data_IF_244025315668
#
_entry.id   IF_244025315668
#
_cell.length_a   1.000
_cell.length_b   1.000
_cell.length_c   1.000
_cell.angle_alpha   90.00
_cell.angle_beta   90.00
_cell.angle_gamma   90.00
#
_symmetry.space_group_name_H-M   'P 1'
#
loop_
_entity.id
_entity.type
_entity.pdbx_description
1 polymer ?
#
# COMPACT_ATOMS: atom_id res chain seq x y z
N UNK A 1 -15.92 -5.97 -27.58
CA UNK A 1 -14.88 -6.68 -26.71
C UNK A 1 -13.66 -5.86 -27.18
N UNK A 2 -13.80 -5.14 -26.14
CA UNK A 2 -12.28 -4.47 -26.27
C UNK A 2 -10.72 -5.25 -26.03
N UNK A 3 -9.87 -5.74 -27.23
CA UNK A 3 -8.80 -6.44 -26.72
C UNK A 3 -7.89 -5.45 -26.11
N UNK A 4 -7.99 -5.50 -24.69
CA UNK A 4 -6.80 -5.13 -23.62
C UNK A 4 -5.51 -6.00 -24.17
N UNK A 5 -4.30 -4.50 -24.37
CA UNK A 5 -2.88 -5.17 -24.13
C UNK A 5 -2.65 -4.96 -22.84
N UNK A 6 -2.23 -6.04 -22.01
CA UNK A 6 -1.57 -6.07 -20.77
C UNK A 6 -0.36 -5.99 -20.63
N UNK A 7 0.25 -5.50 -21.47
CA UNK A 7 1.54 -4.95 -21.90
C UNK A 7 1.91 -3.52 -21.69
N UNK A 8 0.75 -2.68 -21.91
CA UNK A 8 0.73 -1.07 -21.48
C UNK A 8 1.34 -0.70 -20.12
N UNK A 9 2.36 0.38 -19.85
CA UNK A 9 2.98 0.86 -18.88
C UNK A 9 1.65 1.24 -18.52
N UNK A 10 1.52 0.99 -16.74
CA UNK A 10 0.90 1.65 -15.82
C UNK A 10 0.80 2.93 -15.06
N UNK A 11 0.29 3.61 -14.85
CA UNK A 11 0.27 5.25 -15.02
C UNK A 11 0.63 5.56 -13.33
N UNK A 12 1.73 5.04 -12.27
CA UNK A 12 2.33 5.04 -11.73
C UNK A 12 3.58 6.76 -11.91
N UNK A 13 4.31 7.35 -11.24
CA UNK A 13 3.29 8.06 -10.00
C UNK A 13 2.03 8.90 -10.50
N UNK A 14 1.27 9.27 -9.57
CA UNK A 14 0.00 9.93 -9.61
C UNK A 14 0.24 11.29 -8.60
N UNK A 15 -0.02 12.49 -8.86
CA UNK A 15 0.40 13.44 -7.96
C UNK A 15 -0.14 13.39 -6.68
N UNK A 16 1.07 13.56 -6.17
CA UNK A 16 1.73 13.64 -4.65
C UNK A 16 0.91 14.62 -3.68
N UNK A 17 0.44 15.77 -4.39
CA UNK A 17 0.22 16.93 -3.66
C UNK A 17 -1.25 17.09 -2.65
N UNK A 18 -2.15 15.93 -2.76
CA UNK A 18 -3.06 15.55 -1.97
C UNK A 18 -2.71 14.63 -0.75
N UNK A 19 -1.78 13.90 -1.15
CA UNK A 19 -1.20 12.67 -0.11
C UNK A 19 -0.97 13.29 1.41
N UNK A 20 -0.80 13.96 1.85
CA UNK A 20 -0.66 14.53 3.27
C UNK A 20 -2.29 14.71 3.68
N UNK A 21 -3.11 15.24 2.75
CA UNK A 21 -4.55 14.71 3.41
C UNK A 21 -5.23 13.86 3.34
N UNK A 22 -4.98 13.27 1.95
CA UNK A 22 -5.23 11.59 1.67
C UNK A 22 -4.99 10.85 3.08
N UNK A 23 -3.79 10.88 3.90
CA UNK A 23 -3.30 10.22 4.97
C UNK A 23 -3.74 10.45 6.47
N UNK A 24 -4.28 11.90 6.44
CA UNK A 24 -4.94 12.67 7.60
C UNK A 24 -6.14 12.14 7.74
N UNK A 25 -6.97 12.17 6.52
CA UNK A 25 -8.69 11.66 6.54
C UNK A 25 -8.55 10.23 6.45
N UNK A 26 -7.25 9.27 6.46
CA UNK A 26 -7.85 7.84 6.31
C UNK A 26 -7.69 6.90 7.82
N UNK A 27 -8.62 6.48 7.73
CA UNK A 27 -9.00 5.86 9.04
C UNK A 27 -7.80 5.32 9.79
N UNK A 28 -7.49 5.23 10.75
CA UNK A 28 -6.79 5.28 11.65
C UNK A 28 -6.80 3.23 11.72
N UNK A 29 -5.25 2.82 11.53
CA UNK A 29 -5.25 1.17 11.07
C UNK A 29 -4.94 1.03 12.85
N UNK A 30 -5.72 -0.21 13.17
CA UNK A 30 -5.26 -0.57 14.72
C UNK A 30 -4.16 -1.66 13.61
N UNK A 31 -3.07 -1.85 14.57
CA UNK A 31 -1.85 -3.04 14.10
C UNK A 31 -2.24 -3.13 15.44
N UNK A 32 -1.94 -4.97 15.86
CA UNK A 32 -2.10 -5.35 17.08
C UNK A 32 -1.25 -5.57 18.06
N UNK A 33 0.45 -5.08 17.17
CA UNK A 33 1.24 -5.12 17.90
C UNK A 33 2.30 -3.49 17.76
N UNK A 34 2.59 -3.21 19.12
CA UNK A 34 3.28 -1.74 18.61
C UNK A 34 4.28 -1.31 18.64
N UNK A 35 4.77 -2.16 17.48
CA UNK A 35 6.42 -2.33 17.20
C UNK A 35 5.65 -2.66 15.19
N UNK A 36 4.85 -2.77 15.10
CA UNK A 36 4.55 -2.41 13.35
C UNK A 36 4.48 -1.05 13.14
N UNK A 37 4.17 -0.86 11.98
CA UNK A 37 4.36 0.67 10.93
C UNK A 37 4.00 0.41 9.90
N UNK A 38 3.79 1.44 9.23
CA UNK A 38 2.72 1.13 7.39
C UNK A 38 3.76 2.26 7.20
N UNK A 39 4.01 1.67 5.53
CA UNK A 39 4.81 2.60 4.69
C UNK A 39 3.75 2.78 3.95
N UNK A 40 3.72 3.83 3.34
CA UNK A 40 2.32 4.34 2.57
C UNK A 40 3.16 4.86 1.28
N UNK A 41 3.59 4.53 0.30
CA UNK A 41 3.92 4.88 -0.95
C UNK A 41 3.45 4.55 -2.26
N UNK A 42 1.78 4.84 -2.07
CA UNK A 42 0.34 4.62 -3.19
C UNK A 42 0.44 5.60 -4.23
N UNK A 43 1.05 6.76 -3.95
CA UNK A 43 0.98 7.86 -4.97
C UNK A 43 2.24 8.04 -5.66
N UNK A 44 3.70 7.52 -5.13
CA UNK A 44 4.93 7.49 -5.63
C UNK A 44 5.01 6.04 -6.09
N UNK A 45 4.19 4.71 -5.90
CA UNK A 45 4.98 3.54 -6.42
C UNK A 45 4.06 2.49 -6.87
N UNK A 46 2.38 2.71 -5.75
CA UNK A 46 1.62 2.07 -5.86
C UNK A 46 2.13 0.77 -5.01
N UNK A 47 2.31 1.43 -3.87
CA UNK A 47 3.05 0.27 -3.02
C UNK A 47 2.53 1.06 -1.21
N UNK A 48 2.12 -0.44 -0.63
CA UNK A 48 1.79 0.32 0.64
C UNK A 48 2.31 -0.92 1.26
N UNK A 49 2.40 -0.80 2.48
CA UNK A 49 3.69 -2.28 3.38
C UNK A 49 3.34 -2.22 4.79
N UNK A 50 3.40 -2.90 5.00
CA UNK A 50 3.75 -3.47 6.79
C UNK A 50 4.80 -3.79 7.55
N UNK A 51 5.46 -3.23 8.33
CA UNK A 51 7.20 -3.26 8.59
C UNK A 51 6.72 -3.51 10.19
N UNK A 52 7.70 -4.54 10.67
CA UNK A 52 7.78 -5.09 11.80
C UNK A 52 9.14 -4.27 12.60
N UNK A 53 9.55 -3.09 13.41
CA UNK A 53 10.40 -2.85 14.30
C UNK A 53 11.54 -3.64 14.86
N UNK A 54 12.18 -4.38 14.78
CA UNK A 54 13.27 -5.77 15.75
C UNK A 54 13.66 -5.16 16.53
N UNK A 55 14.04 -3.65 17.37
CA UNK A 55 15.00 -3.52 18.70
C UNK A 55 14.16 -2.66 19.24
N UNK A 56 13.96 -3.27 20.56
CA UNK A 56 14.22 -2.34 21.98
C UNK A 56 13.81 -1.51 21.85
N UNK A 57 13.95 -0.39 21.68
CA UNK A 57 14.30 0.85 20.97
C UNK A 57 12.92 1.36 20.40
N UNK A 58 11.91 1.64 20.93
CA UNK A 58 10.68 2.63 20.17
C UNK A 58 11.18 4.15 19.69
N UNK A 59 12.22 4.23 18.81
CA UNK A 59 12.48 4.92 18.02
C UNK A 59 11.42 5.91 17.39
N UNK A 60 10.70 6.58 17.64
CA UNK A 60 9.00 7.29 16.52
C UNK A 60 10.06 8.33 15.84
N UNK A 61 10.70 8.16 14.25
CA UNK A 61 11.35 8.89 13.77
C UNK A 61 10.59 10.04 13.81
N UNK A 62 11.25 11.34 13.92
CA UNK A 62 10.61 12.84 13.88
C UNK A 62 10.81 13.42 12.42
N UNK A 63 11.18 12.83 11.51
CA UNK A 63 11.29 12.91 9.88
C UNK A 63 11.59 11.77 9.35
N UNK A 64 10.42 11.67 8.28
CA UNK A 64 10.30 10.49 7.40
C UNK A 64 11.19 10.06 6.45
N UNK A 65 12.49 10.47 6.56
CA UNK A 65 13.48 10.46 5.29
C UNK A 65 14.32 9.59 5.99
N UNK A 66 14.48 9.20 7.24
CA UNK A 66 15.83 8.41 7.67
C UNK A 66 14.94 7.43 9.05
N UNK A 67 13.88 6.76 8.77
CA UNK A 67 14.02 5.58 9.52
C UNK A 67 14.79 4.24 9.20
N UNK A 68 15.67 4.43 10.68
CA UNK A 68 16.97 2.90 10.17
C UNK A 68 16.31 1.85 9.59
N UNK A 69 16.71 1.50 8.14
CA UNK A 69 16.11 0.73 7.46
C UNK A 69 16.65 -1.05 7.48
N UNK A 70 17.82 -0.56 8.72
CA UNK A 70 18.58 -1.84 9.16
C UNK A 70 17.72 -2.54 9.98
N UNK A 71 16.75 -2.37 10.79
CA UNK A 71 16.42 -2.69 11.95
C UNK A 71 14.86 -3.09 11.95
N UNK A 72 13.73 -3.35 10.56
CA UNK A 72 13.07 -3.63 10.33
C UNK A 72 12.78 -4.84 9.29
N UNK A 73 11.64 -5.79 9.72
CA UNK A 73 11.33 -6.55 8.84
C UNK A 73 10.10 -6.04 8.05
N UNK A 74 9.86 -6.45 6.58
CA UNK A 74 8.76 -6.83 5.82
C UNK A 74 8.18 -8.04 6.60
N UNK A 75 6.98 -7.11 6.68
CA UNK A 75 5.65 -8.17 7.03
C UNK A 75 4.24 -8.40 6.18
N UNK A 76 4.61 -7.15 5.62
CA UNK A 76 2.92 -7.53 4.36
C UNK A 76 3.29 -6.22 3.49
N UNK A 77 2.76 -6.67 2.03
CA UNK A 77 2.75 -5.51 1.23
C UNK A 77 1.17 -5.82 0.32
N UNK A 78 0.69 -4.79 -0.06
CA UNK A 78 0.01 -4.77 -1.37
C UNK A 78 0.63 -3.70 -2.85
N UNK A 79 0.45 -4.15 -3.99
CA UNK A 79 0.80 -3.40 -4.68
C UNK A 79 -0.33 -3.44 -5.83
N UNK A 80 -0.26 -2.32 -6.03
CA UNK A 80 -1.59 -1.47 -6.92
C UNK A 80 -0.98 -0.98 -8.57
N UNK A 81 -1.77 -0.51 -9.37
CA UNK A 81 -1.48 -0.12 -10.57
C UNK A 81 -3.06 0.82 -10.93
N UNK A 82 -2.24 1.98 -11.63
CA UNK A 82 -3.31 3.10 -11.64
C UNK A 82 -3.71 3.14 -13.19
N UNK A 83 -4.87 3.14 -13.42
CA UNK A 83 -5.17 3.51 -15.26
C UNK A 83 -5.98 4.52 -15.22
N UNK A 84 -5.11 5.69 -14.95
CA UNK A 84 -6.39 7.45 -14.78
C UNK A 84 -7.07 7.16 -15.58
N UNK A 85 -6.71 7.08 -16.93
CA UNK A 85 -7.75 6.78 -18.31
C UNK A 85 -9.54 6.27 -18.15
N UNK A 86 -9.05 5.05 -17.44
CA UNK A 86 -10.68 3.86 -17.31
C UNK A 86 -10.89 4.45 -16.11
N UNK A 87 -10.56 5.34 -15.35
CA UNK A 87 -10.81 6.02 -13.76
C UNK A 87 -10.56 4.77 -12.66
N UNK A 88 -9.28 3.33 -13.23
CA UNK A 88 -9.82 1.73 -12.34
C UNK A 88 -7.76 1.81 -11.68
N UNK A 89 -8.05 1.63 -10.57
CA UNK A 89 -6.93 1.01 -10.20
C UNK A 89 -7.01 -0.60 -9.73
N UNK A 90 -5.69 -1.10 -9.71
CA UNK A 90 -5.86 -2.80 -10.12
C UNK A 90 -4.70 -3.10 -8.95
N UNK A 91 -5.25 -3.88 -8.23
CA UNK A 91 -4.41 -4.74 -7.12
C UNK A 91 -3.74 -5.84 -8.22
N UNK A 92 -2.49 -5.56 -8.29
CA UNK A 92 -1.56 -6.73 -8.69
C UNK A 92 -1.08 -7.85 -8.13
N UNK A 93 -0.77 -7.71 -6.71
CA UNK A 93 -0.32 -8.66 -5.31
C UNK A 93 -0.63 -7.82 -4.42
N UNK A 94 -0.76 -9.30 -3.35
CA UNK A 94 -0.58 -9.06 -2.03
C UNK A 94 0.54 -9.66 -1.65
N UNK A 95 0.84 -9.55 -0.77
CA UNK A 95 2.25 -10.24 -0.74
C UNK A 95 2.59 -10.33 0.88
N UNK A 96 3.26 -11.53 2.05
CA UNK A 96 3.29 -11.23 3.29
C UNK A 96 3.76 -12.68 3.62
N UNK A 97 4.66 -12.26 4.81
CA UNK A 97 5.50 -13.01 5.75
C UNK A 97 4.12 -14.22 5.92
N UNK A 98 4.95 -15.90 6.34
CA UNK A 98 3.97 -16.93 6.71
C UNK A 98 3.39 -16.35 8.46
N UNK A 99 2.19 -16.51 8.65
CA UNK A 99 1.95 -16.02 9.67
C UNK A 99 0.74 -14.89 9.83
N UNK A 100 0.81 -14.16 9.22
CA UNK A 100 0.57 -12.83 8.48
C UNK A 100 -0.17 -12.43 7.63
N UNK A 101 -0.68 -13.63 7.35
CA UNK A 101 -2.28 -13.22 6.72
C UNK A 101 -3.53 -12.47 7.30
N UNK A 102 -3.61 -12.57 7.65
CA UNK A 102 -4.69 -11.66 8.58
C UNK A 102 -4.43 -10.09 8.27
N UNK A 103 -3.39 -9.68 8.07
CA UNK A 103 -2.88 -8.50 7.60
C UNK A 103 -3.63 -8.26 6.23
N UNK A 104 -4.07 -9.03 5.13
CA UNK A 104 -4.68 -8.61 4.21
C UNK A 104 -5.98 -7.75 4.69
N UNK A 105 -6.69 -8.21 5.50
CA UNK A 105 -7.73 -6.85 5.34
C UNK A 105 -7.17 -5.59 5.84
N UNK A 106 -6.50 -4.88 6.49
CA UNK A 106 -5.77 -3.73 6.61
C UNK A 106 -4.76 -3.16 5.14
N UNK A 107 -4.30 -3.77 4.83
CA UNK A 107 -3.55 -3.62 3.21
C UNK A 107 -5.00 -3.40 2.14
N UNK A 108 -6.24 -4.40 1.90
CA UNK A 108 -6.98 -4.16 1.42
C UNK A 108 -8.00 -2.35 1.30
N UNK A 109 -7.86 -2.53 2.97
CA UNK A 109 -9.05 -1.46 3.34
C UNK A 109 -8.30 -0.05 3.28
N UNK A 110 -6.16 0.22 2.85
CA UNK A 110 -6.01 0.90 2.60
C UNK A 110 -5.99 1.28 1.10
N UNK A 111 -5.93 -0.07 0.14
CA UNK A 111 -6.17 0.40 -1.27
C UNK A 111 -7.58 0.91 -1.39
N UNK A 112 -8.76 0.33 -0.80
CA UNK A 112 -10.04 0.71 -1.04
C UNK A 112 -10.15 2.28 -0.97
N UNK A 113 -9.68 2.86 0.39
CA UNK A 113 -10.12 4.42 1.38
C UNK A 113 -9.08 5.08 0.02
N UNK A 114 -7.64 4.62 -0.87
CA UNK A 114 -7.01 5.67 -1.54
C UNK A 114 -7.80 5.72 -2.89
N UNK A 115 -8.37 4.40 -3.08
CA UNK A 115 -9.23 4.35 -4.90
C UNK A 115 -10.32 5.48 -4.33
N UNK A 116 -11.05 5.61 -3.27
CA UNK A 116 -12.18 6.38 -3.34
C UNK A 116 -11.72 8.02 -2.96
N UNK A 117 -11.29 7.66 -2.62
CA UNK A 117 -10.20 9.43 -2.37
C UNK A 117 -10.08 9.89 -3.61
N UNK A 118 -9.48 9.41 -4.35
CA UNK A 118 -8.93 10.34 -5.67
C UNK A 118 -10.28 10.17 -7.06
N UNK A 119 -11.48 8.85 -6.44
CA UNK A 119 -12.12 8.40 -7.27
C UNK A 119 -11.75 7.51 -8.20
N UNK A 120 -11.20 6.52 -7.97
CA UNK A 120 -10.96 5.45 -8.48
C UNK A 120 -12.02 3.75 -8.22
N UNK A 121 -12.13 3.07 -9.54
CA UNK A 121 -12.59 1.91 -9.12
C UNK A 121 -11.62 0.73 -8.87
N UNK A 122 -12.21 -0.30 -8.24
CA UNK A 122 -10.72 -1.24 -8.00
C UNK A 122 -10.83 -2.16 -8.38
N UNK A 123 -10.17 -3.03 -9.19
CA UNK A 123 -10.06 -4.11 -9.74
C UNK A 123 -8.92 -5.22 -9.43
N UNK A 124 -9.17 -6.26 -8.46
CA UNK A 124 -8.48 -7.24 -8.59
C UNK A 124 -7.95 -7.95 -9.47
N UNK A 125 -6.75 -7.67 -9.92
CA UNK A 125 -6.38 -8.98 -10.51
C UNK A 125 -5.91 -10.45 -9.70
N UNK A 126 -6.39 -11.51 -10.59
CA UNK A 126 -6.67 -12.67 -10.01
C UNK A 126 -5.15 -13.15 -9.10
N UNK A 127 -5.36 -12.71 -7.86
CA UNK A 127 -4.08 -12.77 -6.50
C UNK A 127 -3.37 -13.95 -7.22
N UNK A 128 -4.11 -15.16 -7.19
CA UNK A 128 -3.58 -16.28 -7.67
C UNK A 128 -2.22 -16.83 -8.01
N UNK A 129 -1.09 -16.38 -8.21
CA UNK A 129 0.17 -17.18 -8.61
C UNK A 129 0.80 -18.07 -7.74
N UNK A 130 0.52 -19.52 -7.97
CA UNK A 130 1.44 -20.78 -7.22
C UNK A 130 2.85 -20.47 -6.27
#
# INVERSE_FOLDING_TARGET
MLNYDYTKEYSLPIDTSLKTMRIRLSPSIELENENMYVVDMLEESGVFRIMEHIDNTLCMPTDAEQADTANAVFLAEIKVSVLPEMKDLRVESIIYLYGYDDLDHILMQRVLFFADYYGYKVSILNLKKK
#
